data_IF_994305786362
#
_entry.id   IF_994305786362
#
_cell.length_a   1.000
_cell.length_b   1.000
_cell.length_c   1.000
_cell.angle_alpha   90.00
_cell.angle_beta   90.00
_cell.angle_gamma   90.00
#
_symmetry.space_group_name_H-M   'P 1'
#
loop_
_entity.id
_entity.type
_entity.pdbx_description
1 polymer ?
#
# COMPACT_ATOMS: atom_id res chain seq x y z
N UNK A 1 -46.81 -39.83 -38.38
CA UNK A 1 -46.47 -40.23 -37.00
C UNK A 1 -45.34 -38.77 -36.42
N UNK A 2 -45.98 -38.49 -35.81
CA UNK A 2 -45.17 -36.89 -35.25
C UNK A 2 -44.43 -37.41 -34.19
N UNK A 3 -43.39 -36.92 -33.87
CA UNK A 3 -42.76 -37.26 -31.94
C UNK A 3 -42.80 -36.30 -31.20
N UNK A 4 -43.43 -35.88 -30.30
CA UNK A 4 -43.64 -35.21 -29.23
C UNK A 4 -42.67 -34.73 -28.31
N UNK A 5 -42.16 -33.38 -28.54
CA UNK A 5 -40.51 -32.84 -27.70
C UNK A 5 -41.61 -32.79 -26.75
N UNK A 6 -40.73 -33.49 -25.67
CA UNK A 6 -40.82 -33.09 -23.76
C UNK A 6 -39.77 -32.00 -23.40
N UNK A 7 -40.81 -30.90 -22.98
CA UNK A 7 -40.07 -29.75 -22.64
C UNK A 7 -40.05 -30.08 -21.15
N UNK A 8 -38.45 -30.12 -20.51
CA UNK A 8 -38.05 -30.56 -19.56
C UNK A 8 -38.08 -28.96 -19.14
N UNK A 9 -38.98 -28.80 -18.10
CA UNK A 9 -38.55 -27.61 -17.01
C UNK A 9 -37.55 -27.77 -16.07
N UNK A 10 -36.20 -27.22 -15.98
CA UNK A 10 -35.24 -27.05 -14.92
C UNK A 10 -35.82 -25.86 -13.39
N UNK A 11 -36.86 -26.34 -13.10
CA UNK A 11 -36.78 -25.45 -12.11
C UNK A 11 -35.30 -25.15 -11.12
N UNK A 12 -34.95 -24.01 -11.40
CA UNK A 12 -34.34 -23.60 -11.04
C UNK A 12 -34.01 -22.82 -9.44
N UNK A 13 -33.97 -23.77 -8.41
CA UNK A 13 -33.88 -23.47 -6.42
C UNK A 13 -33.75 -22.18 -6.70
N UNK A 14 -33.79 -21.21 -6.91
CA UNK A 14 -32.94 -19.97 -6.04
C UNK A 14 -33.39 -20.16 -5.05
N UNK A 15 -32.20 -20.91 -3.71
CA UNK A 15 -31.94 -20.50 -2.27
C UNK A 15 -31.73 -19.27 -2.20
N UNK A 16 -32.41 -18.59 -0.88
CA UNK A 16 -31.82 -17.48 -0.79
C UNK A 16 -30.27 -17.45 0.70
N UNK A 17 -29.68 -16.78 -0.66
CA UNK A 17 -28.20 -16.83 0.17
C UNK A 17 -28.73 -15.98 1.77
N UNK A 18 -28.97 -17.04 2.32
CA UNK A 18 -29.02 -16.10 3.96
C UNK A 18 -27.78 -15.64 3.51
N UNK A 19 -27.48 -14.25 4.38
CA UNK A 19 -26.75 -13.29 4.28
C UNK A 19 -26.00 -13.21 5.51
N UNK A 20 -24.84 -14.26 5.97
CA UNK A 20 -24.10 -14.31 6.70
C UNK A 20 -23.34 -13.10 7.14
N UNK A 21 -23.84 -12.64 8.25
CA UNK A 21 -22.56 -11.47 8.49
C UNK A 21 -21.16 -11.70 8.30
N UNK A 22 -20.37 -10.61 7.21
CA UNK A 22 -19.27 -10.94 6.81
C UNK A 22 -18.11 -10.78 8.03
N UNK A 23 -16.92 -11.42 7.94
CA UNK A 23 -15.69 -12.00 9.00
C UNK A 23 -14.97 -10.89 8.54
N UNK A 24 -14.13 -9.96 9.12
CA UNK A 24 -12.67 -9.52 9.18
C UNK A 24 -11.65 -9.86 8.05
N UNK A 25 -11.77 -11.24 7.96
CA UNK A 25 -10.90 -12.31 7.36
C UNK A 25 -11.68 -12.49 6.01
N UNK A 26 -12.83 -12.34 5.47
CA UNK A 26 -13.51 -12.52 4.30
C UNK A 26 -13.23 -10.85 3.67
N UNK A 27 -13.31 -9.97 4.56
CA UNK A 27 -13.59 -8.74 3.63
C UNK A 27 -11.97 -8.10 3.48
N UNK A 28 -10.92 -8.70 4.19
CA UNK A 28 -9.26 -8.74 4.17
C UNK A 28 -8.92 -9.08 2.23
N UNK A 29 -9.76 -10.56 2.05
CA UNK A 29 -9.61 -11.36 1.23
C UNK A 29 -10.55 -10.73 -0.04
N UNK A 30 -11.43 -10.25 -0.33
CA UNK A 30 -12.35 -9.38 -1.07
C UNK A 30 -11.42 -8.19 -1.15
N UNK A 31 -10.46 -7.47 -0.59
CA UNK A 31 -9.80 -6.29 -0.52
C UNK A 31 -8.24 -6.73 -1.52
N UNK A 32 -7.79 -8.20 -0.67
CA UNK A 32 -6.73 -8.41 -1.56
C UNK A 32 -7.25 -8.94 -3.25
N UNK A 33 -8.18 -8.72 -3.40
CA UNK A 33 -8.67 -9.25 -5.01
C UNK A 33 -8.93 -7.65 -5.85
N UNK A 34 -9.35 -6.96 -4.64
CA UNK A 34 -9.92 -5.99 -5.44
C UNK A 34 -9.31 -4.48 -5.37
N UNK A 35 -8.45 -4.49 -3.81
CA UNK A 35 -8.22 -2.87 -3.80
C UNK A 35 -6.43 -2.60 -4.80
N UNK A 36 -6.59 -1.37 -5.43
CA UNK A 36 -6.10 -0.73 -7.09
C UNK A 36 -4.68 -0.92 -6.75
N UNK A 37 -4.15 -0.39 -5.17
CA UNK A 37 -2.64 0.15 -4.74
C UNK A 37 -2.08 -1.03 -4.35
N UNK A 38 -2.52 -2.08 -3.87
CA UNK A 38 -2.09 -3.60 -3.55
C UNK A 38 -2.02 -4.43 -4.49
N UNK A 39 -2.53 -4.46 -5.55
CA UNK A 39 -2.63 -4.44 -7.06
C UNK A 39 -1.36 -3.86 -7.76
N UNK A 40 -1.20 -2.94 -7.77
CA UNK A 40 -0.10 -1.73 -7.94
C UNK A 40 1.43 -2.21 -7.43
N UNK A 41 1.08 -2.23 -6.02
CA UNK A 41 2.36 -3.09 -5.76
C UNK A 41 3.15 -3.81 -5.98
N UNK A 42 2.12 -5.13 -6.25
CA UNK A 42 2.33 -6.71 -6.66
C UNK A 42 2.92 -6.62 -8.08
N UNK A 43 2.12 -5.90 -8.77
CA UNK A 43 3.04 -5.42 -10.40
C UNK A 43 4.52 -5.00 -10.00
N UNK A 44 4.53 -3.64 -9.33
CA UNK A 44 5.71 -3.05 -9.26
C UNK A 44 6.57 -4.03 -8.45
N UNK A 45 6.62 -5.07 -7.90
CA UNK A 45 7.40 -5.87 -7.38
C UNK A 45 7.76 -7.11 -8.94
N UNK A 46 7.19 -7.39 -9.22
CA UNK A 46 7.34 -8.45 -10.58
C UNK A 46 7.98 -6.95 -11.14
N UNK A 47 7.60 -6.00 -11.41
CA UNK A 47 9.12 -5.12 -12.32
C UNK A 47 9.94 -5.31 -11.52
N UNK A 48 10.06 -5.10 -10.47
CA UNK A 48 11.19 -4.81 -9.91
C UNK A 48 12.12 -6.17 -9.58
N UNK A 49 11.83 -7.57 -9.90
CA UNK A 49 12.38 -8.80 -9.96
C UNK A 49 13.21 -8.64 -11.33
N UNK A 50 12.62 -7.58 -12.20
CA UNK A 50 13.31 -7.84 -13.52
C UNK A 50 14.59 -7.20 -13.68
N UNK A 51 14.77 -6.14 -12.48
CA UNK A 51 15.83 -5.29 -12.64
C UNK A 51 17.38 -6.80 -12.30
N UNK A 52 17.25 -7.96 -11.60
CA UNK A 52 17.81 -8.74 -11.70
C UNK A 52 18.56 -9.19 -12.98
N UNK A 53 17.46 -9.63 -13.88
CA UNK A 53 18.18 -10.61 -15.03
C UNK A 53 18.42 -9.16 -16.24
N UNK A 54 17.79 -7.82 -16.04
CA UNK A 54 18.73 -7.12 -16.52
C UNK A 54 19.82 -6.68 -16.73
N UNK A 55 20.73 -6.97 -15.10
CA UNK A 55 22.08 -6.49 -14.92
C UNK A 55 22.57 -7.78 -14.86
N UNK A 56 22.09 -9.06 -14.99
CA UNK A 56 22.62 -9.99 -15.57
C UNK A 56 23.00 -10.00 -16.97
N UNK A 57 22.22 -9.00 -17.73
CA UNK A 57 21.97 -8.90 -19.58
C UNK A 57 23.76 -8.29 -19.53
N UNK A 58 23.84 -7.24 -19.23
CA UNK A 58 25.27 -6.40 -19.05
C UNK A 58 26.07 -7.41 -19.20
N UNK A 59 26.58 -8.60 -18.70
CA UNK A 59 27.79 -9.43 -18.52
C UNK A 59 27.55 -10.64 -19.60
N UNK A 60 26.62 -10.54 -20.19
CA UNK A 60 26.26 -11.64 -21.26
C UNK A 60 26.92 -11.56 -22.92
N UNK A 61 26.68 -12.44 -23.88
CA UNK A 61 27.14 -11.47 -25.07
C UNK A 61 25.44 -11.31 -25.61
N UNK A 62 25.92 -9.83 -26.29
CA UNK A 62 24.79 -9.36 -27.04
C UNK A 62 25.04 -9.64 -28.77
N UNK A 63 23.93 -9.81 -29.29
CA UNK A 63 24.21 -10.26 -30.70
C UNK A 63 22.77 -9.35 -31.55
N UNK A 64 23.46 -8.47 -32.25
CA UNK A 64 22.67 -7.04 -33.32
C UNK A 64 23.00 -7.47 -34.39
N UNK A 65 21.73 -6.99 -35.42
CA UNK A 65 21.68 -6.76 -36.87
C UNK A 65 21.65 -5.62 -36.97
N UNK A 66 22.25 -4.77 -37.64
CA UNK A 66 21.95 -3.72 -38.66
C UNK A 66 22.00 -3.45 -39.51
N UNK A 67 21.33 -2.77 -40.60
CA UNK A 67 20.97 -2.98 -42.23
C UNK A 67 20.98 -1.28 -42.65
N UNK A 68 21.58 -0.93 -43.50
CA UNK A 68 21.91 0.34 -44.03
C UNK A 68 21.47 0.18 -45.68
N UNK A 69 20.66 1.16 -46.24
CA UNK A 69 20.43 1.14 -47.45
C UNK A 69 20.79 2.95 -47.99
N UNK A 70 21.56 3.38 -48.53
CA UNK A 70 21.62 4.89 -48.73
C UNK A 70 21.87 5.20 -50.52
N UNK A 71 21.17 5.97 -51.13
CA UNK A 71 21.39 6.24 -52.31
C UNK A 71 22.03 7.88 -52.18
N UNK A 72 23.52 8.05 -52.79
CA UNK A 72 24.43 9.31 -52.95
C UNK A 72 24.04 9.79 -54.46
N UNK A 73 24.22 10.89 -54.19
CA UNK A 73 24.20 11.48 -55.38
C UNK A 73 25.29 12.72 -54.79
N UNK A 74 26.33 12.24 -56.51
CA UNK A 74 27.66 13.42 -56.23
C UNK A 74 27.94 14.46 -57.51
N UNK A 75 28.17 15.42 -57.18
CA UNK A 75 28.31 16.28 -57.96
C UNK A 75 29.61 17.13 -58.00
N UNK A 76 30.14 16.39 -58.91
CA UNK A 76 31.75 16.46 -59.03
C UNK A 76 32.28 18.02 -59.81
N UNK A 77 32.51 18.77 -59.28
CA UNK A 77 33.64 19.55 -60.26
C UNK A 77 35.32 19.64 -59.55
N UNK A 78 35.85 19.23 -60.63
CA UNK A 78 37.30 19.54 -60.54
C UNK A 78 37.97 20.71 -61.20
N UNK A 79 38.75 21.34 -59.44
CA UNK A 79 39.59 22.43 -60.54
C UNK A 79 41.14 22.06 -60.40
N UNK A 80 41.20 21.19 -61.03
CA UNK A 80 42.55 20.90 -61.81
C UNK A 80 42.53 21.17 -63.03
N UNK A 81 43.02 21.71 -63.76
CA UNK A 81 43.01 21.96 -65.19
C UNK A 81 43.57 20.73 -66.09
N UNK A 82 44.07 19.34 -65.47
CA UNK A 82 44.44 18.29 -65.92
C UNK A 82 43.35 17.00 -66.04
N UNK A 83 42.31 17.81 -64.99
CA UNK A 83 41.31 16.64 -64.62
C UNK A 83 39.64 17.44 -65.42
N UNK A 84 39.75 17.66 -66.22
CA UNK A 84 38.06 18.23 -67.05
C UNK A 84 37.23 17.06 -67.20
N UNK A 85 36.70 16.76 -65.97
CA UNK A 85 35.36 16.20 -66.00
C UNK A 85 34.39 16.47 -64.70
N UNK A 86 33.81 17.91 -64.73
CA UNK A 86 32.70 17.97 -63.95
C UNK A 86 32.01 16.51 -64.05
N UNK A 87 31.21 15.94 -63.30
CA UNK A 87 30.37 14.64 -63.48
C UNK A 87 29.26 14.44 -62.81
N UNK A 88 28.07 13.90 -62.90
CA UNK A 88 27.09 13.90 -62.16
C UNK A 88 27.15 12.07 -61.83
N UNK A 89 26.82 11.92 -60.52
CA UNK A 89 26.82 10.38 -60.28
C UNK A 89 25.98 9.90 -59.35
N UNK A 90 25.00 9.16 -59.04
CA UNK A 90 24.12 8.19 -58.41
C UNK A 90 24.67 6.63 -57.84
N UNK A 91 25.24 6.38 -56.61
CA UNK A 91 25.30 4.98 -56.24
C UNK A 91 24.72 4.80 -55.26
N UNK A 92 24.22 3.79 -55.45
CA UNK A 92 23.19 2.74 -54.40
C UNK A 92 24.78 2.13 -53.69
N UNK A 93 24.41 1.90 -52.56
CA UNK A 93 24.37 0.89 -51.47
C UNK A 93 24.00 0.50 -50.58
N UNK A 94 23.84 -0.76 -50.36
CA UNK A 94 23.16 -1.62 -49.27
C UNK A 94 23.95 -2.53 -48.44
N UNK A 95 24.03 -2.77 -47.20
CA UNK A 95 24.47 -3.51 -46.15
C UNK A 95 23.64 -4.39 -44.43
N UNK A 96 24.35 -5.02 -44.59
CA UNK A 96 23.78 -5.82 -43.20
C UNK A 96 24.81 -6.07 -42.61
N UNK A 97 24.82 -5.57 -41.33
CA UNK A 97 25.89 -6.40 -40.57
C UNK A 97 25.20 -6.88 -38.91
N UNK A 98 25.33 -8.31 -38.76
CA UNK A 98 25.47 -9.00 -37.67
C UNK A 98 26.62 -8.66 -36.86
N UNK A 99 26.50 -8.23 -35.11
CA UNK A 99 27.61 -8.21 -34.47
C UNK A 99 27.60 -8.65 -33.24
N UNK A 100 28.69 -9.01 -32.73
CA UNK A 100 28.60 -10.22 -31.73
C UNK A 100 29.15 -9.19 -30.85
N UNK A 101 29.05 -8.86 -29.44
CA UNK A 101 29.65 -8.14 -28.43
C UNK A 101 29.73 -8.71 -27.41
N UNK A 102 30.42 -9.68 -27.15
CA UNK A 102 30.72 -9.66 -25.40
C UNK A 102 31.54 -9.86 -24.34
N UNK A 103 31.09 -8.80 -23.52
CA UNK A 103 32.56 -8.20 -22.36
C UNK A 103 33.27 -9.17 -21.43
N UNK A 104 34.07 -8.80 -21.67
CA UNK A 104 35.23 -9.67 -20.91
C UNK A 104 35.51 -8.97 -19.70
N UNK A 105 35.51 -8.02 -19.69
CA UNK A 105 36.20 -6.88 -18.39
C UNK A 105 35.57 -5.53 -18.26
N UNK A 106 34.20 -5.30 -17.94
CA UNK A 106 33.44 -4.13 -17.61
C UNK A 106 32.90 -4.13 -16.51
N UNK A 107 33.92 -3.51 -15.16
CA UNK A 107 33.90 -3.21 -13.81
C UNK A 107 32.18 -2.81 -13.94
N UNK A 108 32.17 -1.76 -14.45
CA UNK A 108 30.73 -0.45 -14.20
C UNK A 108 29.50 -1.87 -14.65
N UNK A 109 29.78 -2.97 -15.43
CA UNK A 109 28.55 -3.58 -15.86
C UNK A 109 28.00 -4.47 -14.52
N UNK A 110 29.33 -5.13 -13.70
CA UNK A 110 29.46 -5.82 -12.54
C UNK A 110 28.65 -5.56 -11.16
N UNK A 111 29.34 -4.15 -11.16
CA UNK A 111 28.41 -3.37 -10.37
C UNK A 111 26.71 -2.99 -10.45
N UNK A 112 26.72 -2.67 -11.68
CA UNK A 112 25.23 -2.58 -12.19
C UNK A 112 24.37 -3.74 -12.25
N UNK A 113 25.33 -5.19 -12.22
CA UNK A 113 24.71 -7.04 -11.76
C UNK A 113 24.43 -6.63 -10.30
N UNK A 114 25.50 -6.68 -9.61
CA UNK A 114 25.11 -6.70 -8.25
C UNK A 114 24.07 -5.43 -7.63
N UNK A 115 23.89 -4.14 -8.38
CA UNK A 115 23.00 -3.17 -8.08
C UNK A 115 21.25 -3.80 -8.02
N UNK A 116 21.20 -4.58 -9.15
CA UNK A 116 19.76 -5.27 -9.91
C UNK A 116 19.57 -6.38 -8.11
N UNK A 117 20.46 -6.87 -7.87
CA UNK A 117 20.12 -7.88 -6.15
C UNK A 117 19.57 -7.16 -5.80
N UNK A 118 19.96 -5.73 -4.72
CA UNK A 118 19.58 -5.18 -3.59
C UNK A 118 18.53 -4.20 -4.33
N UNK A 119 18.21 -3.99 -5.66
CA UNK A 119 16.85 -3.56 -6.26
C UNK A 119 15.77 -4.44 -6.08
N UNK A 120 16.13 -5.77 -6.05
CA UNK A 120 14.92 -6.48 -6.11
C UNK A 120 14.43 -6.58 -4.68
N UNK A 121 15.58 -7.00 -3.73
CA UNK A 121 15.57 -6.80 -1.99
C UNK A 121 14.64 -5.02 -1.39
N UNK A 122 14.94 -4.08 -2.35
CA UNK A 122 14.01 -2.75 -2.25
C UNK A 122 12.73 -3.23 -2.71
N UNK A 123 12.15 -3.50 -4.03
CA UNK A 123 10.63 -3.92 -3.89
C UNK A 123 10.43 -4.87 -3.39
N UNK A 124 10.92 -6.03 -2.49
CA UNK A 124 10.62 -7.04 -1.91
C UNK A 124 10.12 -6.25 -0.91
N UNK A 125 10.83 -5.21 -0.29
CA UNK A 125 10.41 -4.30 1.11
C UNK A 125 9.48 -3.72 0.72
N UNK A 126 9.24 -2.61 -0.34
CA UNK A 126 8.21 -1.83 -0.93
C UNK A 126 6.83 -2.65 -0.86
N UNK A 127 6.81 -3.83 -1.41
CA UNK A 127 5.91 -4.77 -1.44
C UNK A 127 5.31 -5.30 0.21
N UNK A 128 6.21 -5.30 1.02
CA UNK A 128 6.35 -6.04 2.41
C UNK A 128 5.17 -4.49 2.95
N UNK A 129 5.63 -3.33 2.66
CA UNK A 129 5.19 -2.15 3.30
C UNK A 129 3.45 -1.78 2.99
N UNK A 130 3.56 -2.32 1.75
CA UNK A 130 2.10 -2.23 0.91
C UNK A 130 1.08 -3.30 1.38
N UNK A 131 1.54 -4.49 2.08
CA UNK A 131 0.39 -5.39 2.81
C UNK A 131 0.39 -5.19 3.64
N UNK A 132 1.42 -4.37 4.81
CA UNK A 132 1.06 -4.21 5.38
C UNK A 132 -0.34 -3.24 5.95
N UNK A 133 -0.09 -1.99 4.94
CA UNK A 133 -1.15 -1.17 4.72
C UNK A 133 -2.24 -1.60 4.19
N UNK A 134 -2.38 -2.60 3.60
CA UNK A 134 -4.02 -3.21 2.92
C UNK A 134 -4.37 -3.28 4.29
N UNK A 135 -3.74 -4.85 4.92
CA UNK A 135 -3.93 -5.33 5.77
C UNK A 135 -4.75 -4.20 7.24
N UNK A 136 -3.63 -3.01 7.49
CA UNK A 136 -4.08 -2.49 8.06
C UNK A 136 -5.51 -1.06 8.08
N UNK A 137 -5.72 -0.97 6.56
CA UNK A 137 -6.54 -0.06 5.98
C UNK A 137 -7.99 -1.16 6.35
N UNK A 138 -8.28 -2.25 5.59
CA UNK A 138 -9.07 -2.76 5.84
C UNK A 138 -9.62 -3.37 7.36
N UNK A 139 -8.60 -3.76 8.01
CA UNK A 139 -8.88 -3.99 9.45
C UNK A 139 -9.25 -2.55 10.57
N UNK A 140 -9.12 -1.19 9.89
CA UNK A 140 -9.47 0.13 10.31
C UNK A 140 -10.74 0.39 9.70
N UNK A 141 -10.87 0.08 8.58
CA UNK A 141 -12.25 0.37 7.61
C UNK A 141 -13.44 -0.38 8.43
N UNK A 142 -13.14 -1.68 8.83
CA UNK A 142 -14.07 -3.00 9.10
C UNK A 142 -14.34 -2.14 10.42
N UNK A 143 -13.40 -1.88 11.94
CA UNK A 143 -13.79 -1.48 12.88
C UNK A 143 -14.93 -0.23 12.93
N UNK A 144 -14.20 0.50 12.08
CA UNK A 144 -14.76 2.08 11.04
C UNK A 144 -16.36 2.32 11.04
N UNK A 145 -16.76 1.07 10.59
CA UNK A 145 -17.70 0.16 9.96
C UNK A 145 -18.70 -0.43 11.04
N UNK A 146 -18.28 -1.05 11.95
CA UNK A 146 -18.96 -1.56 13.28
C UNK A 146 -19.01 -0.76 14.22
N UNK A 147 -17.99 0.47 14.68
CA UNK A 147 -17.96 1.55 15.66
C UNK A 147 -19.55 2.77 15.12
N UNK A 148 -19.89 2.74 13.57
CA UNK A 148 -20.71 3.51 13.15
C UNK A 148 -21.94 2.77 13.65
N UNK A 149 -22.36 1.22 13.09
CA UNK A 149 -23.35 0.45 13.23
C UNK A 149 -23.47 0.51 14.75
N UNK A 150 -22.66 0.27 15.83
CA UNK A 150 -23.09 0.29 17.36
C UNK A 150 -23.47 1.70 17.61
N UNK A 151 -22.99 2.84 17.20
CA UNK A 151 -23.33 4.02 17.98
C UNK A 151 -24.98 4.76 17.11
N UNK A 152 -24.82 4.20 15.73
CA UNK A 152 -26.35 4.16 15.12
C UNK A 152 -27.30 3.70 16.14
N UNK A 153 -27.04 2.40 16.49
CA UNK A 153 -27.88 1.14 17.45
C UNK A 153 -27.68 2.05 18.65
N UNK A 154 -27.27 2.51 19.54
CA UNK A 154 -26.79 3.28 20.09
C UNK A 154 -27.81 4.67 20.66
N UNK A 155 -28.08 5.41 19.44
CA UNK A 155 -28.21 6.82 19.23
C UNK A 155 -30.17 6.26 19.30
N UNK A 156 -30.35 5.34 18.49
CA UNK A 156 -31.57 4.94 18.35
C UNK A 156 -32.20 4.41 19.92
N UNK A 157 -31.55 3.60 20.48
CA UNK A 157 -31.49 3.21 21.66
C UNK A 157 -31.94 4.26 22.54
N UNK A 158 -31.51 5.39 22.77
CA UNK A 158 -31.06 6.91 23.34
C UNK A 158 -32.42 7.20 23.32
N UNK A 159 -33.02 7.55 21.82
CA UNK A 159 -33.89 8.14 21.29
C UNK A 159 -35.24 7.75 21.90
N UNK A 160 -35.51 6.10 21.53
CA UNK A 160 -36.89 5.35 21.79
C UNK A 160 -37.07 6.13 23.18
N UNK A 161 -35.64 5.83 24.40
CA UNK A 161 -36.21 6.42 25.88
C UNK A 161 -36.20 7.09 25.82
N UNK A 162 -35.56 8.53 25.22
CA UNK A 162 -36.08 9.65 25.50
C UNK A 162 -37.62 10.10 25.27
N UNK A 163 -38.01 9.20 24.00
CA UNK A 163 -39.12 9.16 23.69
C UNK A 163 -40.38 9.08 24.69
N UNK A 164 -39.97 7.97 25.72
CA UNK A 164 -40.84 7.71 26.12
C UNK A 164 -40.76 8.44 27.64
N UNK A 165 -39.65 8.67 28.04
CA UNK A 165 -39.66 10.30 28.99
C UNK A 165 -40.29 11.41 28.58
N UNK A 166 -40.70 11.69 27.35
CA UNK A 166 -41.10 13.13 26.93
C UNK A 166 -42.79 12.31 27.25
N UNK A 167 -43.11 11.74 26.50
CA UNK A 167 -44.46 10.72 26.64
C UNK A 167 -45.19 11.05 28.21
N UNK A 168 -43.66 10.42 29.08
CA UNK A 168 -44.22 10.47 30.28
C UNK A 168 -44.28 12.00 31.10
N UNK A 169 -43.38 12.61 30.81
CA UNK A 169 -43.54 13.98 31.26
C UNK A 169 -44.54 14.94 30.85
N UNK A 170 -45.23 14.88 29.27
CA UNK A 170 -46.50 15.10 29.22
C UNK A 170 -47.47 15.16 29.80
N UNK A 171 -47.95 13.44 29.99
CA UNK A 171 -48.67 13.01 30.83
C UNK A 171 -48.80 13.60 32.19
N UNK A 172 -47.48 13.35 33.36
CA UNK A 172 -47.68 14.19 34.66
C UNK A 172 -47.77 15.50 34.23
N UNK A 173 -47.04 16.20 33.09
CA UNK A 173 -47.70 17.85 33.64
C UNK A 173 -49.47 17.85 32.96
N UNK A 174 -49.96 17.03 32.17
CA UNK A 174 -51.61 17.12 32.50
C UNK A 174 -51.97 16.68 33.30
N UNK A 175 -51.84 16.12 34.56
CA UNK A 175 -52.41 15.25 35.51
C UNK A 175 -51.97 16.55 36.56
N UNK A 176 -50.84 17.36 36.81
CA UNK A 176 -50.32 18.32 37.25
C UNK A 176 -49.42 17.86 38.63
N UNK A 177 -48.41 17.40 38.15
CA UNK A 177 -47.69 16.17 38.68
C UNK A 177 -46.18 16.55 38.23
N UNK A 178 -46.08 17.93 37.16
CA UNK A 178 -44.59 18.03 36.89
C UNK A 178 -44.97 19.32 36.20
N UNK A 179 -43.96 19.73 35.96
CA UNK A 179 -43.92 21.50 35.32
C UNK A 179 -43.73 21.49 33.85
N UNK A 180 -44.37 22.23 33.39
CA UNK A 180 -43.94 22.65 31.45
C UNK A 180 -42.60 22.83 31.28
N UNK A 181 -41.62 23.10 32.01
CA UNK A 181 -40.37 23.22 31.85
C UNK A 181 -39.37 21.93 31.84
N UNK A 182 -40.13 20.69 32.41
CA UNK A 182 -39.63 19.06 32.60
C UNK A 182 -40.12 18.94 31.22
N UNK A 183 -41.30 19.29 30.91
CA UNK A 183 -41.75 18.80 29.05
C UNK A 183 -40.86 19.76 27.49
N UNK A 184 -40.60 20.68 28.03
CA UNK A 184 -39.92 21.31 26.98
C UNK A 184 -38.53 20.90 27.57
N UNK A 185 -37.52 20.51 28.71
CA UNK A 185 -36.50 19.69 28.51
C UNK A 185 -36.00 18.31 28.07
N UNK A 186 -37.53 17.76 28.22
CA UNK A 186 -37.37 16.21 27.29
C UNK A 186 -37.77 16.19 25.70
N UNK A 187 -38.52 17.51 25.11
CA UNK A 187 -38.57 17.45 23.74
C UNK A 187 -37.56 18.37 23.56
N UNK A 188 -36.49 19.28 24.46
CA UNK A 188 -35.38 19.50 23.48
C UNK A 188 -34.60 18.13 23.05
N UNK A 189 -34.28 17.49 24.48
CA UNK A 189 -33.57 16.21 24.18
C UNK A 189 -33.43 15.27 23.33
N UNK A 190 -35.00 15.16 22.99
CA UNK A 190 -35.67 14.32 22.05
C UNK A 190 -35.31 14.65 20.45
N UNK A 191 -35.46 16.28 20.23
CA UNK A 191 -34.95 17.01 19.08
C UNK A 191 -33.44 16.54 18.76
N UNK A 192 -32.74 16.84 19.48
CA UNK A 192 -30.98 17.00 19.98
C UNK A 192 -30.81 15.06 19.63
N UNK A 193 -31.95 14.51 19.86
CA UNK A 193 -31.37 12.59 19.64
C UNK A 193 -31.69 12.65 18.26
N UNK A 194 -32.97 13.41 17.75
CA UNK A 194 -33.09 12.93 16.38
C UNK A 194 -32.25 13.48 15.30
N UNK A 195 -31.51 14.43 15.47
CA UNK A 195 -30.35 14.88 14.86
C UNK A 195 -29.55 14.29 15.02
N UNK A 196 -28.74 13.77 15.96
CA UNK A 196 -27.91 12.94 16.41
C UNK A 196 -28.04 11.38 15.61
N UNK A 197 -29.14 10.82 15.33
CA UNK A 197 -29.65 9.96 14.74
C UNK A 197 -29.38 10.40 13.00
N UNK A 198 -29.80 11.13 12.53
CA UNK A 198 -29.56 11.72 11.25
C UNK A 198 -28.20 11.72 11.02
N UNK A 199 -26.93 12.32 11.66
CA UNK A 199 -25.85 12.16 11.58
C UNK A 199 -24.96 11.22 12.02
N UNK A 200 -25.50 10.08 12.83
CA UNK A 200 -24.86 8.87 12.63
C UNK A 200 -25.30 7.76 11.50
N UNK A 201 -26.72 7.87 10.92
CA UNK A 201 -26.94 7.68 9.65
C UNK A 201 -26.05 7.64 8.64
N UNK A 202 -25.77 9.01 8.39
CA UNK A 202 -24.75 9.35 6.99
C UNK A 202 -23.58 9.20 7.42
N UNK A 203 -22.93 8.82 8.51
CA UNK A 203 -21.53 7.95 9.24
C UNK A 203 -21.44 6.83 8.80
N UNK A 204 -22.91 6.13 9.13
CA UNK A 204 -22.60 4.60 8.44
C UNK A 204 -22.59 4.55 7.33
N UNK A 205 -23.13 5.31 6.52
CA UNK A 205 -23.46 5.03 5.06
C UNK A 205 -21.71 5.80 4.45
N UNK A 206 -21.34 6.60 5.24
CA UNK A 206 -19.78 7.21 4.78
C UNK A 206 -18.22 5.79 4.91
N UNK A 207 -18.86 5.17 6.01
CA UNK A 207 -18.03 4.32 6.41
C UNK A 207 -18.12 2.81 5.41
N UNK A 208 -19.72 2.88 4.97
CA UNK A 208 -19.86 1.36 4.17
C UNK A 208 -19.29 1.85 2.63
N UNK A 209 -19.09 3.12 2.63
CA UNK A 209 -18.47 3.27 1.08
C UNK A 209 -17.01 3.34 0.71
N UNK A 210 -16.31 3.61 2.23
CA UNK A 210 -14.83 3.62 2.57
C UNK A 210 -14.75 1.74 2.46
N UNK A 211 -15.44 0.88 3.00
CA UNK A 211 -15.44 -0.71 2.79
C UNK A 211 -15.38 -0.94 1.14
N UNK A 212 -16.45 -0.40 0.53
CA UNK A 212 -16.59 -0.80 -0.64
C UNK A 212 -15.98 -0.18 -1.50
N UNK A 213 -15.27 0.85 -1.71
CA UNK A 213 -13.96 1.17 -2.39
C UNK A 213 -12.77 0.29 -2.00
N UNK A 214 -12.34 -0.21 -0.79
CA UNK A 214 -11.66 -1.16 -1.01
C UNK A 214 -11.54 -3.00 -1.23
N UNK A 215 -13.21 -3.22 -1.73
CA UNK A 215 -13.17 -4.75 -1.92
C UNK A 215 -14.02 -4.66 -2.57
N UNK A 216 -14.63 -3.20 -3.66
CA UNK A 216 -15.92 -3.78 -4.74
C UNK A 216 -17.24 -3.97 -4.03
N UNK A 217 -17.36 -4.74 -2.40
CA UNK A 217 -18.43 -4.96 -2.25
C UNK A 217 -19.18 -3.92 -1.04
N UNK A 218 -20.59 -4.08 -1.07
CA UNK A 218 -21.44 -3.46 -0.03
C UNK A 218 -21.80 -4.56 1.09
N UNK A 219 -21.00 -3.99 2.23
CA UNK A 219 -21.47 -5.00 3.18
C UNK A 219 -23.06 -4.31 4.21
N UNK A 220 -23.74 -5.58 3.99
CA UNK A 220 -24.80 -4.95 5.04
C UNK A 220 -24.89 -4.85 6.33
N UNK A 221 -24.02 -6.34 6.94
CA UNK A 221 -23.84 -6.74 8.04
C UNK A 221 -22.89 -7.50 8.29
N UNK A 222 -21.84 -6.82 9.20
CA UNK A 222 -20.77 -7.13 9.80
C UNK A 222 -20.42 -8.13 11.15
N UNK A 223 -19.87 -9.15 11.21
CA UNK A 223 -19.38 -9.77 12.86
C UNK A 223 -18.97 -8.72 13.97
N UNK A 224 -19.94 -8.64 14.76
CA UNK A 224 -19.42 -7.86 15.89
C UNK A 224 -17.84 -8.39 16.75
N UNK A 225 -17.45 -8.04 17.30
CA UNK A 225 -16.30 -8.33 18.52
C UNK A 225 -17.54 -8.90 19.39
N UNK A 226 -17.06 -9.82 19.86
CA UNK A 226 -17.55 -10.80 21.49
C UNK A 226 -17.47 -9.97 22.63
N UNK A 227 -18.51 -9.55 23.59
CA UNK A 227 -18.49 -8.86 24.40
C UNK A 227 -17.48 -9.19 25.83
N UNK A 228 -17.22 -10.56 26.10
CA UNK A 228 -16.50 -11.16 26.84
C UNK A 228 -15.07 -10.72 26.48
N UNK A 229 -14.17 -10.49 24.86
CA UNK A 229 -13.40 -10.47 24.60
C UNK A 229 -11.87 -9.40 25.73
N UNK A 230 -11.12 -10.48 25.96
CA UNK A 230 -9.66 -10.00 26.67
C UNK A 230 -9.14 -9.46 25.77
N UNK A 231 -8.56 -8.27 25.78
CA UNK A 231 -7.02 -7.93 25.24
C UNK A 231 -6.18 -8.55 26.36
N UNK A 232 -5.49 -8.88 25.39
CA UNK A 232 -4.30 -9.03 26.39
C UNK A 232 -3.10 -8.32 25.75
N UNK A 233 -2.22 -8.04 26.97
CA UNK A 233 -0.74 -7.51 26.41
C UNK A 233 -0.20 -7.83 25.57
N UNK A 234 1.07 -6.96 24.21
CA UNK A 234 1.58 -7.47 23.86
C UNK A 234 2.66 -8.11 24.10
N UNK A 235 3.18 -9.74 23.23
CA UNK A 235 3.90 -10.35 24.18
C UNK A 235 5.15 -10.16 22.94
N UNK A 236 6.51 -9.89 23.17
CA UNK A 236 6.89 -9.85 24.33
C UNK A 236 6.42 -8.28 25.33
N UNK A 237 6.27 -8.66 26.86
CA UNK A 237 5.71 -7.57 27.41
C UNK A 237 6.55 -6.26 28.20
N UNK A 238 8.24 -6.49 26.70
CA UNK A 238 9.02 -4.83 27.09
C UNK A 238 8.92 -4.35 25.76
N UNK A 239 8.57 -3.30 25.99
CA UNK A 239 9.18 -2.00 24.70
C UNK A 239 10.20 -2.13 24.06
N UNK A 240 11.23 -2.57 24.85
CA UNK A 240 12.81 -2.48 24.11
C UNK A 240 12.47 -3.63 23.08
N UNK A 241 12.34 -4.49 23.39
CA UNK A 241 12.12 -5.66 22.56
C UNK A 241 11.50 -5.52 21.22
N UNK A 242 10.43 -4.82 21.25
CA UNK A 242 9.58 -4.10 20.35
C UNK A 242 10.46 -3.33 19.25
N UNK A 243 11.54 -2.26 19.84
CA UNK A 243 11.90 -1.26 19.21
C UNK A 243 13.47 -2.04 18.52
N UNK A 244 13.74 -2.92 19.35
CA UNK A 244 14.54 -4.12 18.62
C UNK A 244 14.33 -4.69 17.00
N UNK A 245 13.04 -4.96 17.48
CA UNK A 245 12.32 -6.20 16.40
C UNK A 245 12.44 -4.92 14.73
N UNK A 246 11.76 -3.61 15.36
CA UNK A 246 11.39 -2.69 13.92
C UNK A 246 12.74 -2.05 13.63
N UNK A 247 14.02 -1.89 14.68
CA UNK A 247 15.12 -1.50 13.65
C UNK A 247 15.51 -2.35 12.90
N UNK A 248 15.33 -3.85 13.21
CA UNK A 248 16.19 -5.15 11.75
C UNK A 248 15.03 -5.40 11.32
N UNK A 249 13.70 -5.54 11.78
CA UNK A 249 12.56 -6.13 10.72
C UNK A 249 11.90 -5.03 10.00
N UNK A 250 12.04 -3.92 10.15
CA UNK A 250 10.55 -3.28 9.77
C UNK A 250 10.82 -3.08 8.04
N UNK A 251 10.13 -3.06 7.39
CA UNK A 251 10.11 -3.45 6.01
C UNK A 251 10.60 -1.94 5.09
N UNK A 252 10.47 -0.73 6.38
CA UNK A 252 10.91 0.95 5.70
C UNK A 252 12.81 0.83 6.10
N UNK A 253 13.06 -0.14 6.86
CA UNK A 253 14.50 -0.14 7.53
C UNK A 253 14.72 -0.59 6.25
N UNK A 254 14.06 -2.25 6.18
CA UNK A 254 15.03 -3.32 5.11
C UNK A 254 14.95 -2.24 3.65
N UNK A 255 14.14 -1.15 3.41
CA UNK A 255 14.16 -0.68 2.34
C UNK A 255 14.87 0.27 1.75
N UNK A 256 15.53 1.26 2.87
CA UNK A 256 16.38 1.92 3.10
C UNK A 256 17.90 1.66 3.53
N UNK A 257 18.09 0.37 3.56
CA UNK A 257 19.40 -0.44 3.90
C UNK A 257 19.69 -1.16 2.53
N UNK A 258 18.48 -1.66 1.57
CA UNK A 258 18.48 -1.69 0.15
C UNK A 258 19.21 -0.67 -0.70
N UNK A 259 18.27 0.23 -0.55
CA UNK A 259 18.58 1.75 -1.04
C UNK A 259 20.41 1.97 -0.98
N UNK A 260 20.74 2.16 0.15
CA UNK A 260 22.21 2.40 0.95
C UNK A 260 22.85 1.12 -0.06
N UNK A 261 22.75 0.42 -0.24
CA UNK A 261 23.49 -0.82 -0.84
C UNK A 261 23.43 -0.27 -2.69
N UNK A 262 22.43 -0.14 -2.78
CA UNK A 262 22.27 0.25 -4.26
C UNK A 262 22.81 1.29 -4.78
N UNK A 263 23.32 2.77 -3.47
CA UNK A 263 23.99 3.89 -3.65
C UNK A 263 25.66 3.49 -3.60
N UNK A 264 25.54 2.59 -2.46
CA UNK A 264 27.42 1.84 -2.40
C UNK A 264 27.73 1.61 -3.69
N UNK A 265 26.80 0.68 -4.32
CA UNK A 265 26.89 -0.40 -5.76
C UNK A 265 27.17 0.87 -7.00
N UNK A 266 26.25 2.12 -6.73
CA UNK A 266 26.51 3.22 -7.87
C UNK A 266 28.18 4.11 -7.85
N UNK A 267 28.32 4.53 -5.97
CA UNK A 267 29.56 5.42 -5.90
C UNK A 267 30.86 3.95 -6.74
N UNK A 268 30.71 2.60 -6.87
CA UNK A 268 31.84 2.14 -7.20
C UNK A 268 31.58 1.91 -8.79
N UNK A 269 30.61 1.86 -9.31
CA UNK A 269 30.64 1.82 -10.38
C UNK A 269 31.13 3.18 -11.28
N UNK A 270 30.30 4.24 -10.24
CA UNK A 270 31.04 5.37 -10.97
C UNK A 270 32.72 5.50 -10.67
N UNK A 271 33.09 4.82 -10.16
CA UNK A 271 34.67 4.85 -9.48
C UNK A 271 35.22 3.75 -10.70
N UNK A 272 34.61 3.31 -11.06
CA UNK A 272 34.79 2.37 -12.09
C UNK A 272 35.05 2.63 -13.55
N UNK A 273 34.18 3.63 -13.83
CA UNK A 273 34.13 5.07 -14.91
C UNK A 273 35.73 4.90 -15.73
N UNK A 274 36.44 4.85 -14.84
CA UNK A 274 37.82 5.22 -14.94
C UNK A 274 39.13 4.24 -15.42
N UNK A 275 38.08 2.70 -15.28
CA UNK A 275 39.31 1.58 -15.32
C UNK A 275 38.93 1.48 -16.70
N UNK A 276 39.98 0.72 -17.73
CA UNK A 276 39.82 -0.18 -19.24
C UNK A 276 38.79 -1.02 -18.82
N UNK A 277 37.82 -0.86 -20.28
CA UNK A 277 37.01 -2.04 -20.51
C UNK A 277 37.89 -2.98 -22.10
N UNK A 278 37.21 -4.22 -21.83
CA UNK A 278 37.90 -5.07 -22.81
C UNK A 278 36.68 -6.01 -23.24
N UNK A 279 36.14 -5.72 -24.46
CA UNK A 279 35.23 -6.91 -25.05
C UNK A 279 36.02 -7.51 -26.54
N UNK A 280 35.22 -8.81 -26.34
CA UNK A 280 35.53 -9.60 -27.55
C UNK A 280 33.92 -9.01 -28.57
N UNK A 281 34.56 -8.86 -30.04
CA UNK A 281 33.93 -8.29 -30.93
C UNK A 281 33.88 -8.91 -32.07
N UNK A 282 32.73 -9.99 -32.38
CA UNK A 282 32.86 -10.61 -33.92
C UNK A 282 31.66 -9.75 -34.69
N UNK A 283 31.87 -9.69 -36.15
CA UNK A 283 31.09 -9.17 -37.04
C UNK A 283 31.46 -9.97 -38.06
N UNK A 284 30.00 -10.49 -39.08
CA UNK A 284 29.73 -10.58 -40.03
C UNK A 284 29.07 -9.94 -41.01
N UNK A 285 29.55 -10.11 -42.22
CA UNK A 285 28.71 -8.95 -43.02
C UNK A 285 28.57 -8.90 -44.13
N UNK A 286 27.51 -8.32 -44.88
CA UNK A 286 27.18 -8.39 -46.61
C UNK A 286 27.11 -6.81 -46.58
N UNK A 287 28.09 -6.29 -47.82
CA UNK A 287 27.32 -4.76 -48.26
C UNK A 287 27.93 -5.32 -49.75
N UNK A 288 26.83 -4.50 -50.30
CA UNK A 288 26.38 -4.50 -52.33
C UNK A 288 26.33 -2.91 -52.78
N UNK A 289 27.43 -2.19 -53.58
CA UNK A 289 27.46 -1.10 -53.79
C UNK A 289 27.60 -0.96 -55.31
N UNK A 290 27.32 0.01 -55.69
CA UNK A 290 26.63 0.33 -57.53
C UNK A 290 27.83 0.72 -57.70
N UNK A 291 29.30 0.81 -57.17
CA UNK A 291 30.53 1.84 -57.49
C UNK A 291 30.69 3.23 -56.13
N UNK A 292 31.73 3.36 -56.26
CA UNK A 292 31.80 4.94 -55.33
C UNK A 292 32.30 5.66 -56.83
N UNK A 293 32.52 7.22 -56.03
CA UNK A 293 32.73 8.57 -56.85
C UNK A 293 34.10 7.93 -57.91
N UNK A 294 34.60 7.13 -57.69
CA UNK A 294 36.05 6.63 -58.47
C UNK A 294 36.42 5.19 -59.39
N UNK A 295 35.30 4.56 -58.49
CA UNK A 295 34.94 3.83 -59.41
C UNK A 295 33.63 2.98 -59.67
N UNK A 296 33.58 2.68 -61.17
CA UNK A 296 32.28 2.75 -61.95
C UNK A 296 31.47 1.31 -61.57
N UNK A 297 32.32 0.12 -60.89
CA UNK A 297 31.99 -1.24 -61.26
C UNK A 297 31.54 -1.13 -59.64
N UNK A 298 30.20 -1.95 -59.83
CA UNK A 298 29.81 -2.30 -57.82
C UNK A 298 30.36 -3.75 -57.73
N UNK A 299 30.25 -3.71 -56.65
CA UNK A 299 31.10 -4.73 -55.23
C UNK A 299 30.10 -5.04 -54.93
N UNK A 300 30.19 -6.66 -54.19
CA UNK A 300 29.68 -7.39 -53.10
C UNK A 300 30.92 -7.63 -52.38
N UNK A 301 30.77 -7.61 -50.99
CA UNK A 301 31.75 -7.48 -49.95
C UNK A 301 31.39 -8.36 -49.17
N UNK A 302 31.73 -9.68 -48.47
CA UNK A 302 31.79 -10.26 -47.52
C UNK A 302 32.45 -10.53 -46.82
N UNK A 303 32.26 -9.67 -44.99
CA UNK A 303 33.45 -9.61 -44.38
C UNK A 303 33.13 -10.78 -43.06
N UNK A 304 33.81 -11.59 -42.59
CA UNK A 304 33.60 -11.60 -41.03
C UNK A 304 35.23 -11.55 -40.45
N UNK A 305 34.66 -11.08 -39.28
CA UNK A 305 35.95 -10.35 -38.27
C UNK A 305 35.69 -11.17 -36.90
N UNK A 306 36.85 -10.80 -36.12
CA UNK A 306 36.27 -11.09 -34.65
C UNK A 306 37.73 -10.66 -33.46
N UNK A 307 37.58 -9.94 -32.88
CA UNK A 307 38.74 -9.29 -32.73
C UNK A 307 38.22 -9.02 -31.19
N UNK A 308 39.54 -8.57 -30.28
CA UNK A 308 39.67 -7.44 -29.28
C UNK A 308 39.25 -6.36 -29.15
N UNK A 309 38.75 -5.52 -28.26
CA UNK A 309 38.60 -4.19 -28.48
C UNK A 309 39.07 -3.78 -26.75
N UNK A 310 39.94 -2.71 -26.89
CA UNK A 310 39.63 -2.30 -25.75
C UNK A 310 40.04 -0.55 -25.26
N UNK A 311 39.25 -0.28 -24.21
CA UNK A 311 38.82 0.97 -24.66
C UNK A 311 39.42 1.53 -23.25
N UNK A 312 40.04 2.53 -23.29
CA UNK A 312 40.74 3.65 -21.68
C UNK A 312 40.31 4.95 -21.76
N UNK A 313 39.23 5.60 -20.98
CA UNK A 313 39.41 6.72 -21.32
C UNK A 313 40.04 7.41 -20.46
N UNK A 314 41.21 8.59 -21.45
CA UNK A 314 42.15 8.97 -20.64
C UNK A 314 41.66 10.63 -20.05
N UNK A 315 40.78 10.93 -20.81
CA UNK A 315 40.39 12.81 -20.07
C UNK A 315 39.19 12.84 -20.51
N UNK A 316 38.02 13.02 -19.78
CA UNK A 316 36.63 13.29 -20.41
C UNK A 316 36.33 14.38 -20.03
N UNK A 317 37.50 15.52 -19.92
CA UNK A 317 36.89 17.21 -19.14
C UNK A 317 36.36 17.09 -18.27
N UNK A 318 36.91 16.60 -17.16
CA UNK A 318 36.54 16.55 -15.82
C UNK A 318 34.74 15.43 -15.38
N UNK A 319 34.49 14.92 -16.19
CA UNK A 319 32.99 14.35 -16.30
C UNK A 319 32.55 13.99 -15.38
N UNK A 320 34.15 12.12 -15.48
CA UNK A 320 33.96 11.20 -14.50
C UNK A 320 34.27 11.54 -13.30
N UNK A 321 35.24 12.33 -12.89
CA UNK A 321 35.43 12.99 -11.25
C UNK A 321 34.29 13.58 -11.08
N UNK A 322 33.36 14.06 -11.73
CA UNK A 322 32.36 14.56 -10.74
C UNK A 322 31.41 13.96 -11.01
N UNK A 323 30.89 13.19 -11.60
CA UNK A 323 30.19 11.67 -11.10
C UNK A 323 30.57 10.81 -10.16
N UNK A 324 31.76 10.90 -9.61
CA UNK A 324 32.46 10.09 -8.80
C UNK A 324 32.22 10.38 -7.81
N UNK A 325 32.04 11.93 -7.59
CA UNK A 325 32.07 12.85 -6.37
C UNK A 325 30.48 12.77 -6.08
N UNK A 326 29.69 13.01 -7.04
CA UNK A 326 28.17 12.84 -6.52
C UNK A 326 28.08 11.36 -6.46
N UNK A 327 28.29 10.31 -7.22
CA UNK A 327 27.84 9.57 -6.38
C UNK A 327 28.37 8.79 -5.00
N UNK A 328 29.34 9.16 -4.69
CA UNK A 328 30.24 9.28 -3.20
C UNK A 328 28.71 10.22 -2.23
N UNK A 329 28.96 11.34 -2.97
CA UNK A 329 27.94 12.29 -1.76
C UNK A 329 26.73 11.40 -1.83
N UNK A 330 25.88 11.00 -2.84
CA UNK A 330 24.78 10.26 -2.77
C UNK A 330 24.56 8.91 -1.94
N UNK A 331 25.78 8.36 -1.90
CA UNK A 331 25.98 7.02 -0.97
C UNK A 331 26.28 7.31 0.15
N UNK A 332 26.65 8.73 1.05
CA UNK A 332 26.84 8.87 2.05
C UNK A 332 24.82 9.76 2.66
N UNK A 333 24.42 10.32 1.25
CA UNK A 333 23.40 10.61 1.82
C UNK A 333 22.11 9.49 2.26
N UNK A 334 22.40 8.36 1.32
CA UNK A 334 21.62 7.17 1.63
C UNK A 334 21.57 6.63 2.76
N UNK A 335 23.34 6.56 3.36
CA UNK A 335 23.74 6.08 5.28
C UNK A 335 22.92 7.05 5.75
N UNK A 336 22.20 8.05 6.09
CA UNK A 336 21.97 9.11 6.78
C UNK A 336 20.32 9.00 6.89
N UNK A 337 19.87 8.96 5.47
CA UNK A 337 18.20 8.28 5.53
C UNK A 337 18.10 7.18 6.00
N UNK A 338 19.16 5.35 5.80
CA UNK A 338 18.67 4.73 6.84
C UNK A 338 18.79 4.89 8.06
N UNK A 339 19.63 6.00 8.73
CA UNK A 339 19.49 6.19 10.00
C UNK A 339 18.48 6.35 10.74
N UNK A 340 17.83 7.49 9.73
CA UNK A 340 16.74 8.86 10.07
C UNK A 340 15.48 6.89 9.70
N UNK A 341 15.82 6.19 9.06
CA UNK A 341 14.67 5.39 9.39
C UNK A 341 14.77 4.74 10.16
N UNK A 342 15.76 4.33 11.37
CA UNK A 342 15.87 3.30 12.35
C UNK A 342 15.23 3.99 13.02
N UNK A 343 15.79 5.29 13.58
CA UNK A 343 15.00 6.54 14.63
C UNK A 343 14.00 6.56 14.35
N UNK A 344 13.00 6.20 13.31
CA UNK A 344 11.48 6.70 12.58
C UNK A 344 10.92 5.26 13.32
N UNK A 345 11.82 4.09 12.79
CA UNK A 345 11.23 2.93 13.12
C UNK A 345 10.46 2.51 14.54
N UNK A 346 12.09 2.80 15.56
CA UNK A 346 11.97 2.94 16.57
C UNK A 346 10.84 3.86 17.10
N UNK A 347 10.40 4.80 17.26
CA UNK A 347 10.00 5.74 17.82
C UNK A 347 8.45 5.89 17.69
N UNK A 348 8.14 4.78 15.86
CA UNK A 348 6.75 4.15 16.00
C UNK A 348 6.72 3.19 16.37
N UNK A 349 7.77 1.91 17.06
CA UNK A 349 7.04 1.07 17.74
C UNK A 349 6.82 1.18 19.32
N UNK A 350 7.58 2.70 19.52
CA UNK A 350 7.48 3.11 21.20
C UNK A 350 5.94 3.48 21.48
N UNK A 351 5.62 4.30 19.87
CA UNK A 351 4.26 5.07 20.58
C UNK A 351 3.33 4.23 20.33
N UNK A 352 3.58 3.21 18.72
CA UNK A 352 2.21 1.78 18.94
C UNK A 352 1.98 1.03 20.33
N UNK A 353 3.48 0.67 20.61
CA UNK A 353 3.10 -0.10 21.88
C UNK A 353 2.42 0.82 22.94
N UNK A 354 3.26 1.93 23.64
CA UNK A 354 2.40 2.85 24.52
C UNK A 354 0.48 2.90 24.21
N UNK A 355 0.11 2.66 22.67
CA UNK A 355 -1.03 2.87 22.64
C UNK A 355 -1.63 1.94 23.08
N UNK A 356 -1.08 0.75 22.82
CA UNK A 356 -1.75 -0.88 23.15
C UNK A 356 -2.07 -0.57 24.47
N UNK A 357 -0.44 -0.38 25.27
CA UNK A 357 -0.77 -0.33 26.64
C UNK A 357 -1.79 0.25 27.28
N UNK A 358 -1.79 1.81 26.88
CA UNK A 358 -2.84 2.67 27.31
C UNK A 358 -4.46 2.43 26.90
N UNK A 359 -4.72 1.92 25.55
CA UNK A 359 -5.29 1.35 25.30
C UNK A 359 -6.45 0.30 25.96
N UNK A 360 -5.77 -0.78 26.58
CA UNK A 360 -5.88 -1.86 27.30
C UNK A 360 -6.22 -1.40 28.87
N UNK A 361 -5.24 -0.62 29.08
CA UNK A 361 -5.37 0.45 30.42
C UNK A 361 -7.34 1.00 30.44
N UNK A 362 -7.39 1.33 29.22
CA UNK A 362 -8.82 2.59 28.69
C UNK A 362 -10.02 1.64 28.45
N UNK A 363 -10.18 0.75 27.98
CA UNK A 363 -11.23 -0.37 28.08
C UNK A 363 -11.63 -0.89 29.54
N UNK A 364 -10.59 -1.16 30.60
CA UNK A 364 -10.95 -1.56 31.84
C UNK A 364 -10.92 -0.61 32.91
N UNK A 365 -11.01 0.86 32.46
CA UNK A 365 -11.45 1.88 33.04
C UNK A 365 -13.13 2.29 32.73
N UNK A 366 -12.93 1.91 31.12
CA UNK A 366 -14.69 2.25 30.60
C UNK A 366 -15.15 0.82 31.10
N UNK A 367 -15.01 -0.26 31.71
CA UNK A 367 -15.96 -1.61 31.56
C UNK A 367 -16.26 -1.04 33.07
N UNK A 368 -15.48 -0.45 34.05
CA UNK A 368 -16.07 0.20 35.18
C UNK A 368 -16.80 1.24 35.29
N UNK A 369 -16.41 1.82 34.22
CA UNK A 369 -17.40 3.48 34.17
C UNK A 369 -18.08 2.75 33.76
N UNK A 370 -18.72 1.95 32.97
CA UNK A 370 -20.07 1.36 32.44
C UNK A 370 -20.98 0.68 33.27
N UNK A 371 -20.26 -0.05 34.74
CA UNK A 371 -20.99 -0.57 35.59
C UNK A 371 -21.42 0.42 36.24
N UNK A 372 -20.83 1.83 36.89
CA UNK A 372 -20.78 2.69 37.73
C UNK A 372 -22.31 3.76 37.08
N UNK A 373 -22.35 4.03 35.70
CA UNK A 373 -22.98 4.73 34.80
C UNK A 373 -24.45 3.85 35.27
N UNK A 374 -24.30 2.33 35.12
CA UNK A 374 -25.53 2.05 34.86
C UNK A 374 -26.33 1.76 36.16
N UNK A 375 -25.35 1.72 36.92
CA UNK A 375 -25.69 1.87 38.70
C UNK A 375 -26.57 3.10 39.13
N UNK A 376 -25.50 3.94 38.43
CA UNK A 376 -26.28 5.73 38.70
C UNK A 376 -27.49 6.12 37.94
N UNK A 377 -27.85 5.10 36.66
CA UNK A 377 -29.23 5.60 36.23
C UNK A 377 -30.09 4.75 36.71
N UNK A 378 -30.01 3.73 37.52
CA UNK A 378 -31.09 2.57 37.96
C UNK A 378 -31.29 3.84 39.28
N UNK A 379 -30.44 3.97 40.17
CA UNK A 379 -30.67 4.89 41.01
C UNK A 379 -31.48 6.50 40.92
N UNK A 380 -31.40 6.91 40.10
CA UNK A 380 -31.91 8.31 39.33
C UNK A 380 -33.15 7.98 38.77
N UNK A 381 -33.54 6.63 38.05
CA UNK A 381 -34.90 6.29 38.17
C UNK A 381 -35.67 6.09 39.36
N UNK A 382 -34.96 5.64 39.97
CA UNK A 382 -35.62 4.94 41.56
C UNK A 382 -36.07 6.21 42.38
N UNK A 383 -35.25 7.14 42.26
CA UNK A 383 -35.00 8.64 42.96
C UNK A 383 -36.36 9.80 42.48
N UNK A 384 -35.85 9.65 40.93
CA UNK A 384 -37.25 10.01 40.20
C UNK A 384 -38.63 9.55 40.45
N UNK A 385 -38.92 8.32 40.48
CA UNK A 385 -40.14 7.68 41.19
C UNK A 385 -40.71 7.97 42.38
N UNK A 386 -39.83 7.71 43.25
CA UNK A 386 -40.21 8.11 45.14
C UNK A 386 -40.51 9.63 44.78
N UNK A 387 -39.87 10.92 43.94
CA UNK A 387 -40.08 11.99 43.95
C UNK A 387 -38.80 12.98 44.93
N UNK A 388 -37.67 12.49 44.67
CA UNK A 388 -36.39 12.81 45.36
C UNK A 388 -35.17 13.41 44.56
N UNK A 389 -35.81 12.82 42.99
CA UNK A 389 -34.82 13.24 41.87
C UNK A 389 -35.71 13.86 41.13
N UNK A 390 -35.10 14.83 40.12
CA UNK A 390 -35.88 15.34 38.87
C UNK A 390 -35.73 14.63 37.28
N UNK A 391 -36.56 14.92 36.75
CA UNK A 391 -36.79 13.99 35.08
C UNK A 391 -35.10 14.49 34.72
N UNK A 392 -34.50 15.99 34.84
CA UNK A 392 -33.14 16.08 34.15
C UNK A 392 -32.49 15.12 34.61
N UNK A 393 -32.37 15.06 36.10
CA UNK A 393 -31.30 13.77 36.56
C UNK A 393 -31.31 12.96 35.72
N UNK A 394 -32.29 12.16 35.61
CA UNK A 394 -32.45 10.92 34.82
C UNK A 394 -32.31 10.72 33.29
N UNK A 395 -32.20 11.91 32.78
CA UNK A 395 -32.28 12.37 31.03
C UNK A 395 -30.55 12.44 31.11
N UNK A 396 -29.69 12.91 32.25
CA UNK A 396 -28.81 13.13 32.29
C UNK A 396 -27.53 11.52 32.47
N UNK A 397 -27.89 11.32 33.33
CA UNK A 397 -27.41 9.59 33.96
C UNK A 397 -27.65 8.67 32.48
N UNK A 398 -28.72 9.05 31.65
CA UNK A 398 -29.27 8.14 30.81
C UNK A 398 -27.84 8.43 29.56
N UNK A 399 -27.62 9.82 29.11
CA UNK A 399 -27.05 10.56 28.16
C UNK A 399 -26.13 9.82 28.59
N UNK A 400 -24.99 9.97 30.12
CA UNK A 400 -23.77 9.30 29.96
C UNK A 400 -23.74 7.94 30.21
N UNK A 401 -24.58 6.99 30.35
CA UNK A 401 -24.88 6.11 30.49
C UNK A 401 -24.19 5.33 28.67
N UNK A 402 -24.85 6.23 27.71
CA UNK A 402 -25.14 5.69 26.18
C UNK A 402 -23.67 6.08 25.71
N UNK A 403 -23.16 7.35 26.33
CA UNK A 403 -21.86 7.80 25.63
C UNK A 403 -20.88 6.74 26.37
N UNK A 404 -20.95 6.03 27.99
CA UNK A 404 -19.95 5.37 28.30
C UNK A 404 -20.01 4.26 27.27
N UNK A 405 -20.82 3.64 26.97
CA UNK A 405 -21.17 2.45 25.86
C UNK A 405 -20.13 2.74 24.47
N UNK A 406 -20.21 3.77 23.97
CA UNK A 406 -20.40 4.40 22.70
C UNK A 406 -18.35 4.25 23.09
N UNK A 407 -17.85 4.90 23.96
CA UNK A 407 -16.48 5.20 24.01
C UNK A 407 -15.72 3.63 24.33
N UNK A 408 -16.74 2.73 25.28
CA UNK A 408 -16.11 1.55 25.61
C UNK A 408 -16.02 0.86 24.32
N UNK A 409 -16.91 0.39 23.36
CA UNK A 409 -16.87 -0.11 22.14
C UNK A 409 -15.82 0.39 21.19
N UNK A 410 -15.52 1.88 21.21
CA UNK A 410 -14.59 2.85 20.36
C UNK A 410 -13.19 2.36 20.42
N UNK A 411 -13.01 2.22 21.58
CA UNK A 411 -11.99 1.91 22.89
C UNK A 411 -11.69 0.41 22.42
N UNK A 412 -12.29 -0.37 22.52
CA UNK A 412 -11.85 -1.96 22.31
C UNK A 412 -11.88 -1.75 21.03
N UNK A 413 -12.30 -1.38 19.63
CA UNK A 413 -12.04 -1.25 18.60
C UNK A 413 -10.26 -0.91 18.07
N UNK A 414 -10.28 0.56 18.65
CA UNK A 414 -9.10 1.40 18.41
C UNK A 414 -7.70 0.18 19.38
N UNK A 415 -7.97 -0.30 20.38
CA UNK A 415 -6.65 -1.00 21.21
C UNK A 415 -6.33 -2.31 19.91
N UNK A 416 -7.87 -2.92 19.50
CA UNK A 416 -7.59 -4.11 18.40
C UNK A 416 -6.52 -3.66 17.21
N UNK A 417 -6.88 -2.55 17.03
CA UNK A 417 -6.43 -1.99 15.41
C UNK A 417 -4.64 -1.30 15.79
N UNK A 418 -4.62 -0.91 17.34
CA UNK A 418 -2.77 -0.55 17.81
C UNK A 418 -2.42 -1.59 17.51
N UNK A 419 -3.00 -3.15 17.99
CA UNK A 419 -2.40 -4.31 18.17
C UNK A 419 -2.11 -4.23 16.95
N UNK A 420 -2.36 -4.66 15.69
CA UNK A 420 -1.87 -4.23 14.03
C UNK A 420 -0.97 -4.09 14.02
N UNK A 421 -1.04 -2.57 14.58
CA UNK A 421 0.23 -1.62 13.89
C UNK A 421 1.53 -1.94 14.70
N UNK A 422 1.37 -1.98 15.99
CA UNK A 422 2.50 -2.20 16.77
C UNK A 422 3.12 -3.83 16.13
N UNK A 423 2.11 -4.67 15.33
CA UNK A 423 3.48 -5.78 14.42
C UNK A 423 3.58 -5.15 13.44
N UNK A 424 2.95 -4.40 12.60
CA UNK A 424 3.28 -3.62 11.78
C UNK A 424 4.94 -3.44 11.71
N UNK A 425 4.85 -2.44 12.60
CA UNK A 425 5.69 -1.33 13.25
C UNK A 425 7.28 -2.39 13.47
N UNK A 426 6.71 -3.20 14.17
CA UNK A 426 7.79 -4.49 14.06
C UNK A 426 8.28 -5.30 12.80
N UNK A 427 7.46 -5.11 11.91
CA UNK A 427 7.61 -5.45 10.51
C UNK A 427 7.05 -7.13 10.87
N UNK A 428 6.73 -7.82 12.11
CA UNK A 428 5.95 -8.96 12.14
C UNK A 428 4.50 -8.93 11.86
N UNK A 429 3.93 -8.20 11.49
CA UNK A 429 1.78 -8.33 10.29
C UNK A 429 1.96 -9.32 9.49
N UNK A 430 1.68 -10.36 10.15
CA UNK A 430 0.99 -11.14 8.96
C UNK A 430 -0.46 -11.78 8.84
N UNK A 431 -1.13 -12.89 8.05
CA UNK A 431 -2.19 -13.23 8.20
C UNK A 431 -2.68 -13.66 9.14
N UNK A 432 -2.10 -14.65 9.72
CA UNK A 432 -2.26 -15.53 10.83
C UNK A 432 -3.04 -14.60 12.00
N UNK A 433 -2.58 -13.07 11.95
CA UNK A 433 -3.00 -12.24 13.02
C UNK A 433 -4.26 -11.73 13.04
N UNK A 434 -4.53 -11.77 11.77
CA UNK A 434 -6.06 -11.14 11.05
C UNK A 434 -7.15 -11.91 11.62
N UNK A 435 -6.64 -13.26 10.80
CA UNK A 435 -7.09 -15.19 11.62
C UNK A 435 -6.95 -14.94 13.38
N UNK A 436 -6.23 -14.44 13.80
CA UNK A 436 -6.54 -14.42 15.18
C UNK A 436 -7.34 -13.50 16.25
N UNK A 437 -7.68 -12.44 15.13
CA UNK A 437 -8.92 -11.06 15.46
C UNK A 437 -10.28 -11.88 14.93
N UNK A 438 -10.03 -12.36 13.87
CA UNK A 438 -11.45 -13.07 13.41
C UNK A 438 -11.80 -13.92 14.07
N UNK A 439 -11.51 -14.83 15.00
CA UNK A 439 -11.64 -16.10 16.02
C UNK A 439 -12.37 -15.26 17.34
N UNK A 440 -11.74 -13.97 17.75
CA UNK A 440 -12.47 -12.60 18.29
C UNK A 440 -13.56 -12.21 18.16
N UNK A 441 -14.14 -12.64 16.67
CA UNK A 441 -15.56 -12.47 16.46
C UNK A 441 -16.59 -13.08 16.98
N UNK A 442 -17.64 -12.40 16.85
CA UNK A 442 -18.68 -13.36 17.37
C UNK A 442 -19.25 -14.38 16.17
N UNK A 443 -19.72 -15.82 16.68
CA UNK A 443 -20.13 -16.75 15.22
C UNK A 443 -21.42 -16.34 14.68
#
# INVERSE_FOLDING_TARGET
>A
MRPSLFTSATLVLLLPLAAAAEDLFQVYRDAQRYDAAYSAARLALEAGREKLPQGRALVLPTLNLTGNATRSRFDVDSNDPAISASFLRSTNSASYTLTLTQPLYRPQNWYQYEQGEFQVRQAEASFGLAYQDLVIRVSQAYFDGLAAIDTLNLVRAQKAAISEQLAQAKRNFEVGTATITDTHEAQARFDLSSAQEIAAINDLESKQRVLQQLTGKVYTELKHIRPDIKLSPPNPANMESWVQLAEKQNYSVIQSEAATEVARREARRASSAHMPTLDIVGTVGQSTDTGTITTIVGRDITTAQIGLQLALPLYQGGSLSSKEREAAALSLKSKDDLENARRSAALNARQTYLAVINGIAQVGALEQALVSSQSALDSNRLGYEVGVRINIDVLNAQQQLFSTRRDLALARYNTITNQLRLKAAAGGLREEDIEEINRALAQ
#
